data_IF_549022835536
#
_entry.id   IF_549022835536
#
_cell.length_a   1.000
_cell.length_b   1.000
_cell.length_c   1.000
_cell.angle_alpha   90.00
_cell.angle_beta   90.00
_cell.angle_gamma   90.00
#
_symmetry.space_group_name_H-M   'P 1'
#
loop_
_entity.id
_entity.type
_entity.pdbx_description
1 polymer ?
#
# COMPACT_ATOMS: atom_id res chain seq x y z
N UNK A 1 4.06 19.27 6.53
CA UNK A 1 4.05 18.82 5.20
C UNK A 1 3.25 16.84 5.08
N UNK A 2 2.76 16.74 5.23
CA UNK A 2 1.92 15.34 5.01
C UNK A 2 3.01 14.75 4.07
N UNK A 3 3.79 14.09 3.96
CA UNK A 3 4.36 13.08 3.35
C UNK A 3 3.49 12.25 2.63
N UNK A 4 2.92 12.14 1.90
CA UNK A 4 2.19 11.21 0.90
C UNK A 4 2.88 10.08 1.10
N UNK A 5 2.45 9.06 1.55
CA UNK A 5 2.54 7.82 1.60
C UNK A 5 3.00 7.32 0.10
N UNK A 6 3.98 6.61 0.08
CA UNK A 6 4.38 5.92 -1.54
C UNK A 6 3.75 5.73 -2.10
N UNK A 7 3.80 6.67 -2.92
CA UNK A 7 2.52 6.57 -5.09
C UNK A 7 3.00 5.59 -5.02
N UNK A 8 1.78 4.40 -5.35
CA UNK A 8 2.29 3.36 -6.30
C UNK A 8 3.05 3.82 -6.94
N UNK A 9 4.64 2.69 -7.89
CA UNK A 9 5.51 2.85 -8.70
C UNK A 9 4.59 2.67 -9.71
N UNK A 10 4.03 3.68 -10.87
CA UNK A 10 3.39 3.47 -11.98
C UNK A 10 4.33 3.35 -12.74
N UNK A 11 5.55 3.72 -12.71
CA UNK A 11 6.49 3.25 -13.72
C UNK A 11 6.99 1.39 -13.76
N UNK A 12 6.28 1.11 -12.64
CA UNK A 12 6.38 -0.54 -12.27
C UNK A 12 5.75 -0.55 -13.21
N UNK A 13 4.29 -0.23 -13.07
CA UNK A 13 2.83 -0.21 -13.67
C UNK A 13 3.48 -1.23 -15.12
N UNK A 14 3.52 0.15 -15.86
CA UNK A 14 3.99 0.61 -17.14
C UNK A 14 4.94 -0.20 -17.85
N UNK A 15 6.23 -0.38 -16.93
CA UNK A 15 7.16 -1.25 -17.39
C UNK A 15 6.03 -3.06 -17.47
N UNK A 16 5.40 -3.31 -17.05
CA UNK A 16 4.57 -4.62 -16.54
C UNK A 16 4.03 -4.76 -17.93
N UNK A 17 3.27 -3.84 -18.52
CA UNK A 17 2.05 -3.87 -19.19
C UNK A 17 2.67 -4.02 -20.66
N UNK A 18 4.08 -3.17 -20.86
CA UNK A 18 4.78 -2.81 -22.10
C UNK A 18 5.47 -4.56 -21.89
N UNK A 19 6.42 -5.58 -20.76
CA UNK A 19 6.59 -6.61 -20.91
C UNK A 19 5.60 -7.67 -21.58
N UNK A 20 4.24 -7.46 -20.98
CA UNK A 20 3.20 -8.28 -21.32
C UNK A 20 2.52 -8.48 -22.47
N UNK A 21 3.18 -7.13 -23.32
CA UNK A 21 2.77 -6.86 -24.76
C UNK A 21 3.75 -7.58 -25.95
N UNK A 22 5.08 -7.26 -25.39
CA UNK A 22 6.21 -8.07 -26.09
C UNK A 22 5.75 -9.11 -25.76
N UNK A 23 5.80 -9.53 -24.84
CA UNK A 23 5.33 -11.53 -24.58
C UNK A 23 4.27 -12.32 -25.82
N UNK A 24 3.32 -11.35 -25.54
CA UNK A 24 1.83 -11.74 -26.64
C UNK A 24 2.29 -11.44 -27.72
N UNK A 25 3.46 -10.61 -28.25
CA UNK A 25 3.72 -10.58 -29.41
C UNK A 25 4.78 -11.72 -30.28
N UNK A 26 5.17 -12.18 -29.12
CA UNK A 26 5.79 -13.46 -29.42
C UNK A 26 4.89 -14.89 -29.94
N UNK A 27 3.54 -14.93 -29.56
CA UNK A 27 2.94 -15.71 -29.78
C UNK A 27 2.47 -15.97 -31.42
N UNK A 28 2.61 -14.85 -31.48
CA UNK A 28 2.27 -14.84 -33.24
C UNK A 28 3.15 -15.47 -34.49
N UNK A 29 4.61 -16.13 -33.39
CA UNK A 29 5.54 -16.92 -34.32
C UNK A 29 5.11 -18.34 -33.92
N UNK A 30 4.58 -18.95 -32.97
CA UNK A 30 4.27 -20.15 -32.62
C UNK A 30 3.40 -21.40 -33.88
N UNK A 31 3.92 -22.33 -34.26
CA UNK A 31 3.05 -23.36 -34.82
C UNK A 31 1.74 -24.24 -34.25
N UNK A 32 0.63 -24.07 -34.82
CA UNK A 32 -0.72 -23.98 -33.97
C UNK A 32 -0.61 -25.44 -33.07
N UNK A 33 -0.12 -25.99 -33.50
CA UNK A 33 -0.32 -27.68 -32.49
C UNK A 33 0.55 -28.10 -31.56
N UNK A 34 1.59 -26.94 -31.23
CA UNK A 34 2.77 -27.12 -30.18
C UNK A 34 2.83 -25.97 -29.44
N UNK A 35 2.84 -25.04 -29.64
CA UNK A 35 2.52 -23.25 -29.78
C UNK A 35 1.38 -22.85 -28.51
N UNK A 36 0.09 -23.84 -28.44
CA UNK A 36 -1.00 -23.63 -27.67
C UNK A 36 -1.17 -24.03 -26.05
N UNK A 37 -0.19 -24.94 -26.25
CA UNK A 37 -0.29 -25.40 -24.74
C UNK A 37 0.70 -24.35 -23.70
N UNK A 38 1.90 -24.44 -24.82
CA UNK A 38 2.69 -23.49 -24.41
C UNK A 38 2.26 -22.13 -23.84
N UNK A 39 1.62 -21.72 -24.62
CA UNK A 39 0.74 -20.16 -25.03
C UNK A 39 -0.09 -20.02 -23.34
N UNK A 40 -0.99 -21.23 -23.32
CA UNK A 40 -2.14 -21.47 -22.22
C UNK A 40 -1.10 -21.55 -20.74
N UNK A 41 -0.25 -22.44 -20.61
CA UNK A 41 0.79 -22.17 -19.59
C UNK A 41 1.05 -20.32 -19.35
N UNK A 42 1.69 -19.96 -20.38
CA UNK A 42 1.95 -18.26 -20.41
C UNK A 42 1.04 -17.81 -19.95
N UNK A 43 -0.01 -18.09 -20.19
CA UNK A 43 -1.31 -17.19 -20.07
C UNK A 43 -1.53 -17.36 -18.48
N UNK A 44 -1.52 -18.64 -17.83
CA UNK A 44 -1.48 -18.54 -16.51
C UNK A 44 -1.30 -18.45 -15.61
N UNK A 45 0.44 -18.51 -15.81
CA UNK A 45 1.42 -17.47 -14.97
C UNK A 45 1.41 -15.94 -15.14
N UNK A 46 0.38 -15.67 -16.24
CA UNK A 46 0.43 -14.25 -16.25
C UNK A 46 -1.00 -14.28 -15.64
N UNK A 47 -1.65 -14.39 -15.47
CA UNK A 47 -3.25 -14.51 -14.78
C UNK A 47 -2.90 -14.60 -13.15
N UNK A 48 -2.03 -15.48 -12.43
CA UNK A 48 -1.44 -15.75 -11.43
C UNK A 48 -0.81 -14.71 -11.05
N UNK A 49 0.22 -13.90 -12.31
CA UNK A 49 0.96 -12.55 -11.97
C UNK A 49 0.01 -11.61 -11.43
N UNK A 50 -1.03 -10.95 -12.62
CA UNK A 50 -1.61 -10.52 -12.08
C UNK A 50 -2.26 -10.29 -10.58
N UNK A 51 -3.39 -11.45 -10.96
CA UNK A 51 -3.94 -11.51 -9.32
C UNK A 51 -3.30 -11.07 -8.12
N UNK A 52 -1.89 -12.25 -8.17
CA UNK A 52 -1.29 -11.32 -6.97
C UNK A 52 -0.94 -9.93 -6.62
N UNK A 53 -0.32 -9.16 -7.88
CA UNK A 53 -0.20 -7.77 -7.91
C UNK A 53 -1.43 -7.01 -7.75
N UNK A 54 -2.25 -7.48 -8.09
CA UNK A 54 -3.92 -6.84 -8.04
C UNK A 54 -4.46 -6.77 -6.23
N UNK A 55 -3.78 -7.64 -5.96
CA UNK A 55 -3.91 -7.76 -4.28
C UNK A 55 -3.55 -7.25 -3.49
N UNK A 56 -2.46 -7.02 -3.97
CA UNK A 56 -0.92 -6.33 -3.49
C UNK A 56 -1.80 -4.90 -3.39
N UNK A 57 -1.85 -4.18 -4.40
CA UNK A 57 -1.96 -2.64 -5.30
C UNK A 57 -3.37 -2.77 -4.02
N UNK A 58 -4.41 -3.75 -4.29
CA UNK A 58 -5.70 -3.47 -2.88
C UNK A 58 -5.57 -3.01 -1.96
N UNK A 59 -4.44 -4.22 -1.06
CA UNK A 59 -4.37 -4.05 0.02
C UNK A 59 -3.40 -3.08 0.73
N UNK A 60 -2.34 -2.25 -0.28
CA UNK A 60 -1.73 -1.01 -0.08
C UNK A 60 -2.95 0.21 -0.26
N UNK A 61 -3.95 0.27 -1.05
CA UNK A 61 -4.34 1.76 -1.25
C UNK A 61 -5.42 1.15 -0.37
N UNK A 62 -6.14 0.52 0.28
CA UNK A 62 -7.03 0.32 1.75
C UNK A 62 -5.95 0.73 2.91
N UNK A 63 -4.68 0.32 3.18
CA UNK A 63 -4.44 0.41 4.05
C UNK A 63 -3.26 1.99 4.33
N UNK A 64 -3.48 2.39 2.98
CA UNK A 64 -3.03 4.00 2.90
C UNK A 64 -4.19 4.98 2.77
N UNK A 65 -5.28 4.50 2.53
CA UNK A 65 -6.30 5.44 2.92
C UNK A 65 -7.29 5.29 4.06
N UNK A 66 -6.71 4.15 5.19
CA UNK A 66 -7.08 3.98 6.44
C UNK A 66 -6.13 5.03 6.99
N UNK A 67 -4.28 4.85 7.20
CA UNK A 67 -3.43 5.90 7.05
C UNK A 67 -3.73 6.84 7.34
N UNK A 68 -4.73 7.80 6.32
CA UNK A 68 -5.17 9.18 6.26
C UNK A 68 -5.98 9.80 7.02
N UNK A 69 -6.77 8.69 7.16
CA UNK A 69 -8.17 9.29 7.71
C UNK A 69 -7.05 8.82 9.18
N UNK A 70 -6.65 7.86 9.65
CA UNK A 70 -6.30 7.91 10.87
C UNK A 70 -5.36 9.02 11.33
N UNK A 71 -4.13 9.14 10.48
CA UNK A 71 -3.70 10.65 10.77
C UNK A 71 -4.34 12.03 11.02
N UNK A 72 -5.74 11.82 10.24
CA UNK A 72 -6.29 13.64 9.71
C UNK A 72 -7.17 13.33 11.69
N UNK A 73 -7.73 12.12 11.97
CA UNK A 73 -8.25 11.38 13.46
C UNK A 73 -7.23 11.75 14.55
N UNK A 74 -5.99 11.45 14.36
CA UNK A 74 -4.52 11.54 15.22
C UNK A 74 -3.99 13.36 15.42
N UNK A 75 -4.61 13.94 14.31
CA UNK A 75 -4.08 15.63 14.38
C UNK A 75 -4.96 16.59 15.48
N UNK A 76 -6.41 16.15 15.48
CA UNK A 76 -6.66 16.77 16.49
C UNK A 76 -7.09 16.32 17.86
N UNK A 77 -6.17 15.12 17.94
CA UNK A 77 -7.00 14.69 19.48
C UNK A 77 -5.47 15.25 20.56
N UNK A 78 -6.78 14.94 22.10
CA UNK A 78 -5.54 15.95 23.02
C UNK A 78 -5.22 14.67 23.60
N UNK A 79 -4.43 15.33 24.81
CA UNK A 79 -3.81 14.30 25.80
C UNK A 79 -4.07 13.59 26.40
N UNK A 80 -4.26 12.87 26.74
CA UNK A 80 -4.72 11.58 27.44
C UNK A 80 -5.86 10.61 26.95
N UNK A 81 -6.07 11.18 25.23
CA UNK A 81 -6.80 10.32 23.68
C UNK A 81 -5.98 9.41 23.38
N UNK A 82 -7.22 8.56 23.17
CA UNK A 82 -6.07 6.86 22.16
C UNK A 82 -5.64 7.39 20.70
N UNK A 83 -4.76 7.06 20.22
CA UNK A 83 -4.60 7.51 18.59
C UNK A 83 -5.34 6.04 17.96
N UNK A 84 -5.59 6.43 16.77
CA UNK A 84 -6.05 5.28 15.63
C UNK A 84 -4.52 4.98 15.27
N UNK A 85 -4.38 3.63 15.28
CA UNK A 85 -3.58 3.13 14.78
C UNK A 85 -3.13 3.10 13.47
N UNK A 86 -1.88 3.02 12.71
CA UNK A 86 -1.44 3.24 11.36
C UNK A 86 -1.19 1.34 11.01
N UNK A 87 -1.84 1.04 9.68
CA UNK A 87 -1.72 0.46 9.23
C UNK A 87 -0.07 -0.17 8.31
N UNK A 88 -0.08 -1.04 8.73
CA UNK A 88 1.12 -1.40 7.17
C UNK A 88 0.85 -1.64 5.95
N UNK A 89 1.59 -1.18 5.40
CA UNK A 89 1.03 -1.05 3.71
C UNK A 89 1.54 -2.53 2.65
N UNK A 90 1.87 -3.25 3.16
CA UNK A 90 2.35 -4.59 2.49
C UNK A 90 1.31 -5.40 3.15
N UNK A 91 0.36 -5.45 4.11
CA UNK A 91 -0.04 -6.80 4.74
C UNK A 91 -1.85 -5.91 5.22
N UNK A 92 -1.31 -4.80 5.31
CA UNK A 92 -3.29 -4.12 5.89
C UNK A 92 -3.76 -4.53 7.73
N UNK A 93 -2.19 -5.04 8.01
CA UNK A 93 -2.47 -4.82 9.41
C UNK A 93 -1.85 -3.45 10.04
N UNK A 94 -2.78 -3.57 11.41
CA UNK A 94 -2.27 -2.40 12.19
C UNK A 94 -1.06 -2.95 12.46
N UNK A 95 0.11 -1.66 12.55
CA UNK A 95 1.41 -1.79 12.98
C UNK A 95 1.34 -2.48 14.25
N UNK A 96 2.58 -3.20 14.68
CA UNK A 96 2.71 -3.87 15.97
C UNK A 96 3.89 -2.69 16.93
N UNK A 97 2.88 -2.73 17.85
CA UNK A 97 3.64 -1.86 18.99
C UNK A 97 3.59 -0.40 18.31
N UNK A 98 2.48 0.14 17.68
CA UNK A 98 1.61 1.26 17.48
C UNK A 98 1.59 1.98 18.83
N UNK A 99 2.02 3.71 18.73
CA UNK A 99 1.58 4.34 20.25
C UNK A 99 0.18 4.06 20.56
N UNK A 100 -0.31 4.13 21.71
CA UNK A 100 -1.61 4.07 22.19
C UNK A 100 -2.17 5.68 22.56
N UNK A 101 -1.34 6.39 23.09
CA UNK A 101 -1.45 7.61 23.38
C UNK A 101 -0.69 8.78 22.86
N UNK A 102 -0.90 10.20 23.04
CA UNK A 102 -0.05 10.94 22.32
C UNK A 102 1.08 11.26 23.06
N UNK A 103 1.24 10.73 24.67
CA UNK A 103 1.91 10.91 26.14
C UNK A 103 3.36 9.93 25.46
N UNK A 104 2.50 8.65 24.70
CA UNK A 104 3.69 7.48 23.81
C UNK A 104 4.29 7.87 23.33
N UNK A 105 4.07 8.77 22.40
CA UNK A 105 4.60 9.37 20.66
C UNK A 105 5.62 10.16 22.19
N UNK A 106 5.39 11.18 22.74
CA UNK A 106 6.75 12.13 23.65
C UNK A 106 7.95 11.35 24.34
N UNK A 107 7.20 10.20 24.59
CA UNK A 107 8.13 8.96 25.18
C UNK A 107 9.21 8.51 23.90
N UNK A 108 8.90 8.92 23.30
CA UNK A 108 9.90 7.96 21.81
C UNK A 108 10.23 8.90 20.71
N UNK A 109 10.28 9.72 21.11
CA UNK A 109 11.11 11.59 20.43
C UNK A 109 11.78 12.19 20.75
N UNK A 110 11.83 11.64 22.09
CA UNK A 110 13.09 12.81 23.50
C UNK A 110 12.75 14.31 23.51
N UNK A 111 11.97 14.70 22.86
CA UNK A 111 11.35 15.97 22.74
C UNK A 111 9.96 16.24 22.76
N UNK A 112 10.21 17.25 23.95
CA UNK A 112 8.71 18.12 24.66
C UNK A 112 7.79 18.58 23.06
N UNK A 113 6.55 18.04 22.80
CA UNK A 113 5.86 18.37 21.97
C UNK A 113 5.48 19.95 22.55
N UNK A 114 5.42 20.96 21.69
CA UNK A 114 4.61 21.80 22.05
C UNK A 114 3.48 21.59 22.20
N UNK A 115 2.30 22.28 23.70
CA UNK A 115 1.00 22.18 23.95
C UNK A 115 -0.07 22.69 22.72
N UNK A 116 -0.07 21.40 21.68
CA UNK A 116 -0.99 21.91 20.80
C UNK A 116 -3.11 22.32 21.88
N UNK A 117 -2.95 23.29 21.31
CA UNK A 117 -4.11 24.07 22.75
C UNK A 117 -5.44 23.13 22.15
N UNK A 118 -5.90 22.26 22.59
CA UNK A 118 -7.38 21.76 22.92
C UNK A 118 -8.21 22.97 22.60
N UNK A 119 -8.77 23.08 21.57
CA UNK A 119 -9.76 24.09 21.56
C UNK A 119 -11.10 23.20 21.70
N UNK A 120 -11.86 23.33 23.06
CA UNK A 120 -13.16 23.05 23.03
C UNK A 120 -14.03 24.28 22.16
N UNK A 121 -14.73 22.81 21.74
CA UNK A 121 -15.78 23.57 21.12
C UNK A 121 -16.88 23.57 22.10
#
# INVERSE_FOLDING_TARGET
>A
MAVLGEQPDFALIERSFKEIGRQLGLFANLPAAIGVDAVMQRLDEIEHSFRTRFDNIETQMEASNWNTLARGMNKILCRGQHLHPLRGLATNDSIPQFPQKLQDIDKMTGGRREPQSCVST
#
